data_IF_290472954448
#
_entry.id   IF_290472954448
#
_cell.length_a   1.000
_cell.length_b   1.000
_cell.length_c   1.000
_cell.angle_alpha   90.00
_cell.angle_beta   90.00
_cell.angle_gamma   90.00
#
_symmetry.space_group_name_H-M   'P 1'
#
loop_
_entity.id
_entity.type
_entity.pdbx_description
1 polymer ?
#
# COMPACT_ATOMS: atom_id res chain seq x y z
N UNK A 1 -7.44 -18.00 21.86
CA UNK A 1 -7.30 -16.86 20.27
C UNK A 1 -6.03 -17.86 19.74
N UNK A 2 -6.39 -18.39 18.55
CA UNK A 2 -6.12 -19.71 18.25
C UNK A 2 -4.97 -19.62 16.68
N UNK A 3 -3.67 -18.75 16.74
CA UNK A 3 -2.91 -19.04 15.99
C UNK A 3 -2.32 -20.15 14.81
N UNK A 4 -3.34 -20.38 13.65
CA UNK A 4 -3.32 -21.71 12.96
C UNK A 4 -3.09 -21.20 11.76
N UNK A 5 -2.01 -22.49 10.98
CA UNK A 5 -1.42 -21.75 9.58
C UNK A 5 -2.92 -22.08 8.61
N UNK A 6 -3.90 -22.64 8.82
CA UNK A 6 -5.71 -22.48 8.03
C UNK A 6 -5.46 -21.31 8.20
N UNK A 7 -5.73 -20.57 9.73
CA UNK A 7 -5.70 -18.82 10.14
C UNK A 7 -5.20 -17.66 8.91
N UNK A 8 -3.67 -18.24 8.73
CA UNK A 8 -2.95 -17.16 7.81
C UNK A 8 -3.19 -17.68 6.64
N UNK A 9 -3.81 -18.60 6.18
CA UNK A 9 -4.08 -18.81 4.81
C UNK A 9 -5.12 -18.61 4.35
N UNK A 10 -6.35 -18.53 5.22
CA UNK A 10 -7.52 -17.72 4.70
C UNK A 10 -7.34 -16.21 5.12
N UNK A 11 -6.15 -15.52 6.04
CA UNK A 11 -6.26 -14.45 5.90
C UNK A 11 -5.54 -14.03 4.14
N UNK A 12 -5.03 -14.66 4.07
CA UNK A 12 -4.10 -14.23 2.81
C UNK A 12 -4.88 -14.31 1.79
N UNK A 13 -6.12 -15.47 1.36
CA UNK A 13 -6.76 -15.06 0.67
C UNK A 13 -7.93 -14.32 0.62
N UNK A 14 -8.18 -13.63 1.76
CA UNK A 14 -9.25 -13.28 1.79
C UNK A 14 -8.84 -11.71 1.75
N UNK A 15 -7.49 -11.00 2.53
CA UNK A 15 -6.78 -9.86 1.53
C UNK A 15 -6.43 -9.95 0.33
N UNK A 16 -6.05 -11.12 -0.34
CA UNK A 16 -5.73 -11.05 -1.73
C UNK A 16 -7.01 -10.49 -2.63
N UNK A 17 -8.18 -11.25 -2.28
CA UNK A 17 -9.80 -10.70 -2.92
C UNK A 17 -9.97 -8.60 -2.50
N UNK A 18 -10.04 -8.71 -1.41
CA UNK A 18 -9.94 -7.49 -1.11
C UNK A 18 -9.33 -6.18 -1.83
N UNK A 19 -7.79 -6.68 -2.09
CA UNK A 19 -6.70 -5.83 -2.54
C UNK A 19 -7.06 -5.74 -4.16
N UNK A 20 -8.21 -7.05 -4.31
CA UNK A 20 -7.83 -6.95 -5.91
C UNK A 20 -9.33 -6.09 -5.93
N UNK A 21 -10.43 -6.42 -5.18
CA UNK A 21 -10.83 -5.33 -5.02
C UNK A 21 -10.98 -3.93 -5.15
N UNK A 22 -9.57 -3.48 -3.94
CA UNK A 22 -9.07 -1.86 -3.75
C UNK A 22 -9.22 -1.19 -5.24
N UNK A 23 -8.09 -2.26 -5.87
CA UNK A 23 -7.10 -1.90 -7.02
C UNK A 23 -8.57 -2.01 -8.24
N UNK A 24 -9.54 -2.94 -8.12
CA UNK A 24 -10.57 -2.69 -9.06
C UNK A 24 -11.58 -1.33 -8.92
N UNK A 25 -11.66 -0.58 -7.78
CA UNK A 25 -11.61 0.26 -7.29
C UNK A 25 -11.16 1.50 -8.20
N UNK A 26 -9.81 2.01 -8.13
CA UNK A 26 -8.87 2.40 -8.03
C UNK A 26 -8.61 2.50 -9.74
N UNK A 27 -8.81 1.91 -10.63
CA UNK A 27 -8.44 1.66 -12.06
C UNK A 27 -9.37 2.16 -12.72
N UNK A 28 -10.91 1.41 -12.46
CA UNK A 28 -11.93 2.21 -13.05
C UNK A 28 -12.36 4.01 -12.93
N UNK A 29 -11.94 4.89 -13.68
CA UNK A 29 -12.50 6.19 -14.24
C UNK A 29 -13.28 6.35 -13.79
N UNK A 30 -14.55 6.03 -13.83
CA UNK A 30 -15.80 6.25 -13.36
C UNK A 30 -16.15 5.79 -11.91
N UNK A 31 -15.47 4.68 -11.73
CA UNK A 31 -15.98 4.47 -10.03
C UNK A 31 -15.07 5.13 -8.89
N UNK A 32 -13.58 5.97 -9.85
CA UNK A 32 -13.19 6.85 -8.57
C UNK A 32 -14.46 8.15 -8.35
N UNK A 33 -15.00 8.45 -9.33
CA UNK A 33 -16.32 9.94 -8.89
C UNK A 33 -17.54 9.26 -7.74
N UNK A 34 -17.81 7.29 -8.14
CA UNK A 34 -18.72 7.33 -7.48
C UNK A 34 -18.28 6.85 -5.88
N UNK A 35 -17.12 6.69 -5.34
CA UNK A 35 -16.52 6.27 -4.81
C UNK A 35 -15.94 7.09 -3.51
N UNK A 36 -16.30 7.43 -2.49
CA UNK A 36 -15.73 8.93 -1.86
C UNK A 36 -14.34 7.92 -1.46
N UNK A 37 -13.58 9.10 -1.64
CA UNK A 37 -11.99 8.85 -0.85
C UNK A 37 -11.99 7.95 0.27
N UNK A 38 -12.81 8.74 1.14
CA UNK A 38 -13.15 8.08 2.64
C UNK A 38 -12.99 6.69 3.10
N UNK A 39 -13.76 5.77 1.97
CA UNK A 39 -14.31 4.99 1.28
C UNK A 39 -13.23 4.15 1.21
N UNK A 40 -12.12 4.68 0.09
CA UNK A 40 -10.56 3.74 -0.33
C UNK A 40 -9.88 3.73 0.67
N UNK A 41 -9.84 4.76 1.49
CA UNK A 41 -9.03 4.98 2.90
C UNK A 41 -9.65 3.81 3.94
N UNK A 42 -11.04 3.97 4.18
CA UNK A 42 -10.92 2.59 5.29
C UNK A 42 -11.15 1.34 5.04
N UNK A 43 -10.81 1.62 3.78
CA UNK A 43 -10.94 -0.32 2.76
C UNK A 43 -9.42 -0.61 2.63
N UNK A 44 -8.60 0.30 2.59
CA UNK A 44 -6.92 0.20 2.77
C UNK A 44 -6.54 0.16 4.15
N UNK A 45 -7.09 0.70 5.03
CA UNK A 45 -6.98 0.43 6.67
C UNK A 45 -8.06 -1.15 7.16
N UNK A 46 -8.88 -1.73 6.53
CA UNK A 46 -9.08 -2.75 6.72
C UNK A 46 -7.99 -3.92 6.17
N UNK A 47 -7.49 -3.78 5.24
CA UNK A 47 -6.56 -4.50 4.72
C UNK A 47 -5.74 -4.58 4.95
N UNK A 48 -4.43 -3.65 5.80
CA UNK A 48 -3.88 -3.45 6.58
C UNK A 48 -3.62 -4.00 7.58
N UNK A 49 -5.24 -3.47 8.30
CA UNK A 49 -5.04 -4.08 9.75
C UNK A 49 -5.38 -5.70 9.91
N UNK A 50 -6.02 -6.39 8.54
CA UNK A 50 -5.95 -8.07 8.64
C UNK A 50 -4.05 -8.30 8.27
N UNK A 51 -3.98 -7.59 7.17
CA UNK A 51 -2.31 -8.32 7.07
C UNK A 51 -1.51 -8.45 8.58
N UNK A 52 -1.75 -7.21 9.29
CA UNK A 52 -1.47 -7.25 10.74
C UNK A 52 -1.27 -8.13 11.64
N UNK A 53 -2.57 -8.47 11.36
CA UNK A 53 -3.28 -9.52 12.42
C UNK A 53 -4.32 -10.61 11.99
N UNK A 54 -3.79 -11.54 11.94
CA UNK A 54 -4.28 -12.87 11.01
C UNK A 54 -5.08 -13.34 11.98
N UNK A 55 -5.92 -12.94 13.20
CA UNK A 55 -7.03 -13.18 13.66
C UNK A 55 -7.88 -13.79 13.05
N UNK A 56 -8.54 -14.99 13.74
CA UNK A 56 -10.12 -15.86 13.46
C UNK A 56 -10.86 -14.38 14.92
N UNK A 57 -11.61 -13.51 14.14
CA UNK A 57 -12.69 -13.18 15.39
C UNK A 57 -13.53 -13.92 15.63
N UNK A 58 -13.99 -13.72 16.73
CA UNK A 58 -15.59 -14.71 17.50
C UNK A 58 -16.41 -14.85 16.91
N UNK A 59 -16.41 -13.94 15.57
CA UNK A 59 -17.79 -13.68 15.03
C UNK A 59 -17.54 -14.82 13.71
N UNK A 60 -16.64 -15.03 13.10
CA UNK A 60 -16.32 -15.72 11.88
C UNK A 60 -16.62 -17.20 12.29
N UNK A 61 -17.54 -17.54 11.46
CA UNK A 61 -17.80 -18.96 11.73
C UNK A 61 -17.14 -19.49 10.42
N UNK A 62 -16.38 -20.50 10.49
CA UNK A 62 -15.43 -21.61 9.71
C UNK A 62 -16.09 -22.16 8.76
N UNK A 63 -16.17 -22.01 7.50
CA UNK A 63 -17.09 -23.21 6.33
C UNK A 63 -15.82 -24.12 6.56
N UNK A 64 -15.61 -25.36 6.73
CA UNK A 64 -15.45 -27.04 6.72
C UNK A 64 -14.77 -27.07 5.26
N UNK A 65 -14.22 -26.70 4.52
CA UNK A 65 -13.65 -27.30 3.15
C UNK A 65 -12.35 -28.49 3.11
N UNK A 66 -13.05 -29.50 3.73
CA UNK A 66 -11.70 -30.41 3.87
C UNK A 66 -11.26 -31.05 2.59
N UNK A 67 -11.98 -30.79 1.51
CA UNK A 67 -11.52 -31.03 0.14
C UNK A 67 -10.16 -30.35 -0.11
N UNK A 68 -10.10 -28.89 0.09
CA UNK A 68 -9.58 -28.57 -0.21
C UNK A 68 -8.03 -28.05 0.92
N UNK A 69 -8.70 -27.89 2.24
CA UNK A 69 -7.73 -27.66 2.95
C UNK A 69 -6.83 -28.98 3.67
N UNK A 70 -7.12 -29.62 3.65
CA UNK A 70 -6.50 -31.07 3.96
C UNK A 70 -5.33 -30.83 2.89
N UNK A 71 -5.44 -31.44 1.33
CA UNK A 71 -4.55 -31.35 0.57
C UNK A 71 -3.38 -30.17 0.66
N UNK A 72 -3.63 -29.05 0.82
CA UNK A 72 -3.41 -27.52 0.90
C UNK A 72 -2.28 -27.83 2.63
N UNK A 73 -2.61 -28.15 3.16
CA UNK A 73 -1.91 -27.90 4.31
C UNK A 73 -1.23 -29.28 4.47
N UNK A 74 -1.43 -30.69 3.88
CA UNK A 74 -0.18 -31.72 3.72
C UNK A 74 0.95 -31.04 2.81
N UNK A 75 0.60 -30.47 1.90
CA UNK A 75 1.71 -29.97 0.31
C UNK A 75 2.54 -28.78 1.37
N UNK A 76 1.56 -27.78 2.12
CA UNK A 76 2.74 -27.45 2.80
C UNK A 76 3.36 -27.29 3.84
N UNK A 77 3.26 -28.60 4.71
CA UNK A 77 3.85 -29.35 5.92
C UNK A 77 4.36 -30.06 5.16
N UNK A 78 5.20 -30.35 4.10
CA UNK A 78 5.87 -31.96 3.06
C UNK A 78 7.29 -31.30 3.25
N UNK A 79 8.02 -32.00 3.82
CA UNK A 79 9.57 -31.87 4.35
C UNK A 79 10.18 -32.22 2.73
N UNK A 80 10.32 -31.04 2.21
CA UNK A 80 11.31 -30.68 0.95
C UNK A 80 13.11 -31.19 0.98
N UNK A 81 13.59 -30.29 1.20
CA UNK A 81 15.09 -30.32 1.31
C UNK A 81 15.49 -30.20 3.23
N UNK A 82 16.42 -31.11 3.29
CA UNK A 82 17.17 -30.56 5.01
C UNK A 82 15.89 -30.50 5.97
N UNK A 83 14.50 -31.77 5.78
CA UNK A 83 13.48 -31.44 6.58
C UNK A 83 12.73 -30.83 7.13
N UNK A 84 12.94 -29.12 6.18
CA UNK A 84 12.60 -27.94 5.81
C UNK A 84 10.93 -28.03 5.06
N UNK A 85 10.02 -27.71 6.09
CA UNK A 85 8.88 -27.86 5.37
C UNK A 85 8.38 -26.63 4.40
N UNK A 86 8.12 -26.96 3.17
CA UNK A 86 7.52 -25.65 2.43
C UNK A 86 7.10 -24.26 2.70
N UNK A 87 6.16 -24.59 4.04
CA UNK A 87 5.64 -23.07 4.33
C UNK A 87 7.00 -22.16 5.18
N UNK A 88 7.86 -22.42 5.62
CA UNK A 88 8.90 -22.14 5.86
C UNK A 88 9.47 -21.38 5.03
N UNK A 89 9.81 -22.12 3.64
CA UNK A 89 10.38 -21.42 2.84
C UNK A 89 9.87 -20.63 1.57
N UNK A 90 8.31 -20.36 1.84
CA UNK A 90 7.59 -19.08 1.20
C UNK A 90 7.54 -18.36 2.51
N UNK A 91 7.48 -18.32 3.63
CA UNK A 91 7.62 -17.17 4.76
C UNK A 91 8.66 -16.44 4.63
N UNK A 92 10.10 -17.40 4.51
CA UNK A 92 11.52 -16.69 4.32
C UNK A 92 11.91 -15.79 3.33
N UNK A 93 10.86 -16.35 2.27
CA UNK A 93 10.71 -15.86 0.76
C UNK A 93 10.21 -13.99 0.91
N UNK A 94 9.19 -14.86 1.48
CA UNK A 94 7.89 -13.13 2.14
C UNK A 94 9.01 -12.04 3.04
N UNK A 95 9.56 -12.68 3.61
CA UNK A 95 10.02 -11.63 4.36
C UNK A 95 11.38 -10.60 3.75
N UNK A 96 11.86 -11.77 2.90
CA UNK A 96 12.66 -10.94 2.20
C UNK A 96 12.39 -9.78 1.27
N UNK A 97 11.23 -10.67 0.76
CA UNK A 97 10.46 -9.48 -0.64
C UNK A 97 9.75 -8.14 -0.06
N UNK A 98 9.49 -8.10 1.49
CA UNK A 98 9.30 -7.16 2.08
C UNK A 98 10.21 -6.28 2.08
N UNK A 99 11.56 -6.75 2.60
CA UNK A 99 12.50 -6.24 3.31
C UNK A 99 13.39 -5.53 1.58
N UNK A 100 13.64 -6.09 0.78
CA UNK A 100 13.88 -5.31 -0.40
C UNK A 100 12.83 -4.35 -0.79
N UNK A 101 11.31 -4.40 -0.99
CA UNK A 101 10.71 -3.24 -1.51
C UNK A 101 10.62 -2.17 -0.50
N UNK A 102 10.94 -2.03 1.10
CA UNK A 102 11.29 -1.72 1.85
C UNK A 102 12.15 -0.54 1.36
N UNK A 103 13.40 -1.14 1.33
CA UNK A 103 14.16 -0.71 0.96
C UNK A 103 14.67 0.47 0.06
N UNK A 104 13.55 -0.53 -1.15
CA UNK A 104 13.30 0.36 -2.54
C UNK A 104 12.51 1.74 -2.13
N UNK A 105 11.74 1.43 -1.40
CA UNK A 105 10.56 2.62 -1.27
C UNK A 105 11.51 4.05 -0.15
N UNK A 106 12.35 3.40 0.83
CA UNK A 106 12.91 4.93 1.14
C UNK A 106 13.75 5.14 0.06
N UNK A 107 14.51 4.43 -0.52
CA UNK A 107 15.49 5.25 -1.53
C UNK A 107 14.97 5.81 -2.65
N UNK A 108 13.81 5.47 -3.44
CA UNK A 108 12.89 6.81 -3.66
C UNK A 108 12.77 7.94 -2.97
N UNK A 109 12.11 7.44 -2.00
CA UNK A 109 11.13 8.66 -0.93
C UNK A 109 12.49 9.65 -0.92
N UNK A 110 13.63 9.12 -0.65
CA UNK A 110 15.28 10.21 -0.29
C UNK A 110 15.41 10.80 -1.61
N UNK A 111 15.20 10.19 -2.38
CA UNK A 111 15.59 10.56 -4.82
C UNK A 111 14.93 12.01 -4.06
N UNK A 112 13.51 11.47 -4.31
CA UNK A 112 12.31 12.26 -3.74
C UNK A 112 12.71 14.24 -3.24
N UNK A 113 13.32 13.25 -2.13
CA UNK A 113 13.39 14.42 -1.33
C UNK A 113 14.59 15.18 -1.74
N UNK A 114 15.67 14.83 -2.05
CA UNK A 114 16.89 15.17 -2.26
C UNK A 114 16.70 16.44 -3.73
N UNK A 115 15.70 15.82 -4.98
CA UNK A 115 15.31 16.55 -5.70
C UNK A 115 14.40 17.70 -5.57
N UNK A 116 13.33 17.67 -4.30
CA UNK A 116 12.84 18.74 -4.35
C UNK A 116 13.50 19.68 -3.39
N UNK A 117 14.57 19.21 -2.86
CA UNK A 117 15.52 20.91 -2.42
C UNK A 117 16.45 21.37 -3.00
N UNK A 118 16.94 20.16 -4.29
CA UNK A 118 17.91 21.13 -5.31
C UNK A 118 16.61 22.19 -6.56
N UNK A 119 15.26 22.10 -6.35
CA UNK A 119 14.40 22.48 -7.41
C UNK A 119 14.05 24.05 -6.21
N UNK A 120 13.98 23.69 -4.75
CA UNK A 120 13.90 24.91 -4.51
C UNK A 120 15.30 25.67 -4.47
N UNK A 121 16.22 24.95 -4.01
CA UNK A 121 17.21 26.13 -4.05
C UNK A 121 17.89 26.70 -5.16
N UNK A 122 17.70 26.32 -6.53
CA UNK A 122 17.27 26.62 -8.01
C UNK A 122 16.62 27.70 -8.52
N UNK A 123 15.25 27.47 -7.75
CA UNK A 123 13.92 28.29 -8.32
C UNK A 123 13.56 29.39 -7.35
N UNK A 124 13.06 30.39 -8.40
CA UNK A 124 12.42 31.91 -7.72
C UNK A 124 11.06 31.62 -6.59
N UNK A 125 10.94 31.58 -5.19
CA UNK A 125 10.28 31.68 -4.49
C UNK A 125 8.73 32.88 -4.74
N UNK A 126 7.97 32.67 -4.88
CA UNK A 126 6.86 33.87 -5.11
C UNK A 126 6.03 33.48 -4.70
N UNK A 127 5.16 34.56 -3.89
CA UNK A 127 3.91 34.32 -3.26
C UNK A 127 2.54 34.34 -4.37
N UNK A 128 1.73 33.44 -4.63
CA UNK A 128 0.61 33.47 -5.77
C UNK A 128 -0.02 34.93 -5.66
N UNK A 129 -0.15 35.40 -4.60
CA UNK A 129 -0.58 37.00 -4.76
C UNK A 129 0.26 37.92 -5.16
N UNK A 130 1.58 38.02 -5.34
CA UNK A 130 2.25 38.67 -6.33
C UNK A 130 2.33 38.28 -7.80
N UNK A 131 1.58 37.22 -7.79
CA UNK A 131 1.27 37.16 -9.77
C UNK A 131 0.70 37.22 -10.07
N UNK A 132 -0.55 37.02 -8.90
CA UNK A 132 -2.60 37.32 -9.27
C UNK A 132 -3.19 37.94 -7.97
N UNK A 133 -2.87 39.39 -8.57
CA UNK A 133 -3.39 39.88 -7.02
C UNK A 133 -4.75 40.29 -6.36
N UNK A 134 -5.61 39.56 -7.92
CA UNK A 134 -7.15 39.37 -7.09
C UNK A 134 -7.33 37.63 -6.96
N UNK A 135 -6.47 37.31 -6.41
CA UNK A 135 -6.74 35.70 -5.96
C UNK A 135 -6.97 36.39 -4.71
N UNK A 136 -8.64 35.06 -4.48
CA UNK A 136 -9.21 35.26 -3.30
C UNK A 136 -8.68 33.86 -2.44
N UNK A 137 -7.80 33.06 -3.09
CA UNK A 137 -7.37 31.84 -2.10
C UNK A 137 -6.56 31.89 -1.28
N UNK A 138 -6.01 30.64 -0.45
CA UNK A 138 -4.44 31.05 0.09
C UNK A 138 -3.86 31.31 -0.52
N UNK A 139 -2.87 32.09 0.29
CA UNK A 139 -1.14 32.50 -0.30
C UNK A 139 -0.17 31.58 -0.17
N UNK A 140 -0.73 30.26 -1.28
CA UNK A 140 0.78 29.55 -1.36
C UNK A 140 1.94 30.12 -2.06
N UNK A 141 3.38 29.32 -1.69
CA UNK A 141 4.46 29.59 -2.37
C UNK A 141 4.54 29.15 -3.40
N UNK A 142 4.90 29.62 -4.52
CA UNK A 142 5.41 29.27 -6.20
C UNK A 142 6.54 29.25 -6.45
N UNK A 143 6.86 28.12 -7.00
CA UNK A 143 8.15 27.80 -7.46
C UNK A 143 8.33 28.05 -8.81
N UNK A 144 8.51 29.01 -9.68
CA UNK A 144 9.17 29.59 -10.69
C UNK A 144 10.36 28.69 -11.27
N UNK A 145 10.36 27.83 -12.12
CA UNK A 145 11.48 27.27 -12.62
C UNK A 145 11.81 26.85 -13.65
N UNK A 146 12.76 26.74 -15.02
CA UNK A 146 12.68 26.37 -16.35
C UNK A 146 13.04 25.35 -16.05
N UNK A 147 12.90 24.18 -14.66
CA UNK A 147 13.24 22.29 -14.86
C UNK A 147 11.71 21.64 -15.69
N UNK A 148 10.36 22.52 -15.42
CA UNK A 148 9.24 22.19 -15.34
C UNK A 148 8.52 22.36 -17.02
N UNK A 149 8.17 21.94 -17.90
CA UNK A 149 7.91 22.51 -19.17
C UNK A 149 5.73 22.62 -18.60
N UNK A 150 5.52 22.12 -17.06
CA UNK A 150 4.42 22.00 -16.98
C UNK A 150 3.85 22.67 -15.12
N UNK A 151 3.02 23.59 -15.32
CA UNK A 151 2.85 23.63 -13.96
C UNK A 151 2.40 22.38 -13.02
N UNK A 152 3.05 21.75 -11.76
CA UNK A 152 2.73 20.60 -10.85
C UNK A 152 2.66 21.37 -9.75
N UNK A 153 1.87 20.58 -9.02
CA UNK A 153 0.93 20.95 -7.79
C UNK A 153 2.27 20.12 -6.81
N UNK A 154 3.16 20.63 -6.03
CA UNK A 154 3.63 19.76 -4.79
C UNK A 154 2.89 19.80 -3.48
N UNK A 155 2.48 18.25 -3.34
CA UNK A 155 1.74 17.85 -2.23
C UNK A 155 2.67 18.36 -1.23
N UNK A 156 3.14 19.39 -0.52
CA UNK A 156 3.60 19.64 0.44
C UNK A 156 2.93 19.99 1.69
N UNK A 157 2.58 19.46 3.02
CA UNK A 157 1.90 20.12 4.01
C UNK A 157 2.62 20.84 4.45
N UNK A 158 2.36 21.93 4.40
CA UNK A 158 2.94 23.17 5.43
C UNK A 158 1.45 23.26 6.10
#
# INVERSE_FOLDING_TARGET
>A
MNFSISSLLITCIVSTLLIVLLNFLLTTKKNYRFVRSNVIIALSFIIIARLCLPIEYRFTKTIPIPCLMNPLMTFLTYPLILDIPIYVILISLWILGILFNLVRYIRELLYLNRMFKKLEEQSEICKIKNLLPDYNGNNYDVLITSYCDSPKVLGSKK
#
